data_IF_297419855546
#
_entry.id   IF_297419855546
#
_cell.length_a   1.000
_cell.length_b   1.000
_cell.length_c   1.000
_cell.angle_alpha   90.00
_cell.angle_beta   90.00
_cell.angle_gamma   90.00
#
_symmetry.space_group_name_H-M   'P 1'
#
loop_
_entity.id
_entity.type
_entity.pdbx_description
1 polymer ?
#
# COMPACT_ATOMS: atom_id res chain seq x y z
N UNK A 1 -19.52 16.84 9.59
CA UNK A 1 -18.74 15.70 9.59
C UNK A 1 -18.21 15.39 8.35
N UNK A 2 -18.37 16.37 7.34
CA UNK A 2 -17.58 16.59 5.77
C UNK A 2 -16.14 16.94 5.98
N UNK A 3 -15.84 17.70 6.61
CA UNK A 3 -14.11 18.54 6.79
C UNK A 3 -12.96 17.41 7.36
N UNK A 4 -13.18 16.56 8.41
CA UNK A 4 -12.51 15.62 9.08
C UNK A 4 -12.22 14.65 7.76
N UNK A 5 -13.14 13.61 7.20
CA UNK A 5 -12.98 12.97 6.02
C UNK A 5 -12.32 13.08 4.81
N UNK A 6 -12.17 14.88 4.59
CA UNK A 6 -11.12 15.33 3.46
C UNK A 6 -9.82 15.67 4.12
N UNK A 7 -9.36 15.87 5.22
CA UNK A 7 -8.34 16.06 5.95
C UNK A 7 -7.60 14.65 5.67
N UNK A 8 -7.96 13.85 6.65
CA UNK A 8 -8.23 12.26 6.91
C UNK A 8 -7.45 11.79 4.80
N UNK A 9 -8.63 11.93 3.82
CA UNK A 9 -8.16 11.37 2.35
C UNK A 9 -7.04 12.50 2.04
N UNK A 10 -6.73 13.42 2.27
CA UNK A 10 -5.21 14.49 2.00
C UNK A 10 -4.63 13.54 2.71
N UNK A 11 -4.49 13.00 3.94
CA UNK A 11 -2.68 12.74 4.99
C UNK A 11 -2.74 11.69 4.57
N UNK A 12 -3.59 10.77 4.21
CA UNK A 12 -3.39 9.40 3.11
C UNK A 12 -2.83 9.35 1.95
N UNK A 13 -3.11 10.65 1.31
CA UNK A 13 -2.94 10.48 -0.14
C UNK A 13 -1.46 11.00 -0.11
N UNK A 14 -0.77 12.08 0.63
CA UNK A 14 0.33 12.71 1.06
C UNK A 14 1.62 11.56 1.33
N UNK A 15 1.04 10.65 2.19
CA UNK A 15 1.52 9.43 2.95
C UNK A 15 1.89 8.66 1.87
N UNK A 16 0.79 8.06 0.30
CA UNK A 16 1.06 7.53 -0.11
C UNK A 16 2.08 8.06 -1.55
N UNK A 17 2.06 9.26 -1.35
CA UNK A 17 2.80 9.58 -3.03
C UNK A 17 4.23 9.87 -1.91
N UNK A 18 4.57 10.08 -0.67
CA UNK A 18 6.17 9.69 -0.19
C UNK A 18 6.37 8.53 0.13
N UNK A 19 5.64 7.85 -0.24
CA UNK A 19 6.00 6.42 -0.22
C UNK A 19 6.30 5.49 -1.61
N UNK A 20 5.86 6.53 -2.59
CA UNK A 20 5.40 6.38 -4.15
C UNK A 20 4.44 5.04 -4.54
N UNK A 21 3.47 4.79 -3.79
CA UNK A 21 2.97 3.76 -3.66
C UNK A 21 1.65 4.08 -4.71
N UNK A 22 1.59 4.96 -6.24
CA UNK A 22 1.55 5.02 -7.02
C UNK A 22 2.08 5.28 -8.23
N UNK A 23 3.69 5.18 -8.20
CA UNK A 23 4.92 4.76 -9.21
C UNK A 23 4.15 3.49 -9.87
N UNK A 24 4.89 3.30 -11.14
CA UNK A 24 4.44 2.36 -11.98
C UNK A 24 3.30 2.33 -12.73
N UNK A 25 2.32 1.10 -12.89
CA UNK A 25 0.91 0.99 -13.24
C UNK A 25 0.11 1.07 -12.36
N UNK A 26 -1.26 2.18 -12.30
CA UNK A 26 -1.76 2.12 -11.12
C UNK A 26 -3.25 1.22 -11.80
N UNK A 27 -3.36 0.09 -11.05
CA UNK A 27 -4.87 -0.41 -11.90
C UNK A 27 -5.97 -0.20 -10.32
N UNK A 28 -5.73 0.42 -9.63
CA UNK A 28 -6.82 0.92 -8.88
C UNK A 28 -6.43 1.97 -7.86
N UNK A 29 -6.55 2.79 -7.42
CA UNK A 29 -6.34 4.11 -6.22
C UNK A 29 -7.63 4.85 -5.58
N UNK A 30 -8.33 4.05 -4.27
CA UNK A 30 -9.89 4.19 -4.01
C UNK A 30 -9.59 4.38 -2.81
N UNK A 31 -10.45 5.23 -2.26
CA UNK A 31 -10.93 5.20 -0.71
C UNK A 31 -11.78 3.93 -0.41
N UNK A 32 -11.59 3.71 0.81
CA UNK A 32 -12.86 2.60 1.28
C UNK A 32 -12.78 3.42 2.52
N UNK A 33 -14.54 3.52 3.30
CA UNK A 33 -14.77 3.24 4.73
C UNK A 33 -15.82 2.05 4.98
N UNK A 34 -15.18 1.41 5.86
CA UNK A 34 -16.09 0.12 6.27
C UNK A 34 -17.81 0.52 6.14
N UNK A 35 -18.26 -0.27 5.38
CA UNK A 35 -19.81 -0.16 5.91
C UNK A 35 -20.51 0.51 7.07
N UNK A 36 -19.79 0.32 7.75
CA UNK A 36 -20.36 0.71 9.22
C UNK A 36 -19.76 2.18 9.80
N UNK A 37 -20.41 2.80 10.53
CA UNK A 37 -19.91 3.75 11.14
C UNK A 37 -18.69 4.13 12.06
N UNK A 38 -17.73 2.97 12.24
CA UNK A 38 -16.69 2.54 13.15
C UNK A 38 -16.10 2.51 12.26
N UNK A 39 -15.91 2.14 10.75
CA UNK A 39 -14.70 1.50 10.03
C UNK A 39 -13.45 2.45 9.87
N UNK A 40 -12.16 2.65 10.36
CA UNK A 40 -11.82 3.59 9.79
C UNK A 40 -11.83 4.12 8.08
N UNK A 41 -11.18 5.16 7.40
CA UNK A 41 -10.81 5.51 6.57
C UNK A 41 -9.50 4.55 5.65
N UNK A 42 -9.29 3.73 5.07
CA UNK A 42 -8.55 3.18 4.36
C UNK A 42 -8.23 3.72 2.82
N UNK A 43 -6.79 4.04 2.63
CA UNK A 43 -6.75 4.33 0.99
C UNK A 43 -6.16 3.06 0.88
N UNK A 44 -6.85 2.38 -0.54
CA UNK A 44 -6.09 1.36 -1.56
C UNK A 44 -5.33 1.56 -2.26
N UNK A 45 -4.25 1.14 -2.78
CA UNK A 45 -3.40 1.31 -4.25
C UNK A 45 -2.90 0.32 -4.62
N UNK A 46 -3.20 0.09 -5.81
CA UNK A 46 -2.80 -1.51 -6.45
C UNK A 46 -1.93 -0.83 -7.64
N UNK A 47 -0.97 -1.46 -7.61
CA UNK A 47 -0.40 -1.17 -8.88
C UNK A 47 1.00 -2.40 -9.65
N UNK A 48 1.36 -2.55 -10.73
CA UNK A 48 2.52 -3.33 -10.97
C UNK A 48 3.66 -2.89 -11.00
N UNK A 49 4.24 -3.21 -11.00
CA UNK A 49 5.81 -3.36 -10.81
C UNK A 49 6.25 -4.29 -12.04
N UNK A 50 7.70 -3.42 -12.38
CA UNK A 50 8.57 -4.87 -13.24
C UNK A 50 9.45 -4.80 -12.05
N UNK A 51 10.17 -6.43 -12.24
CA UNK A 51 10.99 -7.27 -11.19
C UNK A 51 10.65 -8.03 -10.36
N UNK A 52 11.23 -9.08 -9.78
CA UNK A 52 11.15 -9.63 -9.07
C UNK A 52 10.14 -9.61 -7.67
N UNK A 53 10.11 -10.29 -7.15
CA UNK A 53 9.07 -10.41 -5.72
C UNK A 53 9.39 -9.97 -4.83
N UNK A 54 10.90 -10.27 -4.63
CA UNK A 54 11.60 -9.78 -3.50
C UNK A 54 12.13 -8.55 -3.55
N UNK A 55 12.34 -8.06 -4.81
CA UNK A 55 13.49 -7.10 -4.82
C UNK A 55 12.05 -5.89 -5.01
N UNK A 56 10.82 -6.19 -5.25
CA UNK A 56 9.87 -5.49 -4.95
C UNK A 56 9.17 -4.91 -4.02
N UNK A 57 9.44 -6.20 -3.24
CA UNK A 57 8.74 -6.32 -1.68
C UNK A 57 10.14 -5.25 -0.86
N UNK A 58 11.57 -5.49 -0.61
CA UNK A 58 12.36 -4.98 -0.85
C UNK A 58 12.56 -3.42 -0.88
N UNK A 59 12.09 -2.86 -1.71
CA UNK A 59 12.20 -1.74 -2.78
C UNK A 59 10.97 -0.87 -2.23
N UNK A 60 9.98 -1.40 -1.54
CA UNK A 60 8.36 -0.99 -1.10
C UNK A 60 8.86 -0.36 0.49
N UNK A 61 9.71 -1.85 1.11
CA UNK A 61 9.78 -1.41 2.57
C UNK A 61 10.80 -0.38 2.66
N UNK A 62 12.17 0.02 1.59
CA UNK A 62 12.95 1.01 2.04
C UNK A 62 12.19 2.37 1.66
N UNK A 63 11.19 2.15 0.61
CA UNK A 63 10.60 3.56 0.48
C UNK A 63 9.72 3.99 1.69
N UNK A 64 9.07 3.22 2.26
CA UNK A 64 8.55 3.10 3.67
C UNK A 64 9.37 3.79 4.54
N UNK A 65 10.89 3.18 4.75
CA UNK A 65 11.61 3.69 5.55
C UNK A 65 12.05 5.18 5.22
N UNK A 66 12.38 5.51 4.63
CA UNK A 66 12.65 6.47 3.73
C UNK A 66 11.69 7.51 3.69
N UNK A 67 10.37 7.10 4.20
CA UNK A 67 9.34 8.30 4.66
C UNK A 67 9.18 8.50 6.00
N UNK A 68 10.11 7.49 6.68
CA UNK A 68 9.79 7.90 8.55
C UNK A 68 9.42 6.42 8.78
N UNK A 69 8.96 5.56 8.30
CA UNK A 69 8.44 4.13 9.34
C UNK A 69 9.87 3.50 9.63
N UNK A 70 9.62 3.41 10.63
CA UNK A 70 10.69 2.42 11.40
C UNK A 70 10.47 0.52 10.72
N UNK A 71 11.74 0.29 10.49
CA UNK A 71 12.36 -0.57 9.79
C UNK A 71 11.06 -1.88 10.63
N UNK A 72 10.75 -2.79 9.93
CA UNK A 72 9.64 -4.03 10.63
C UNK A 72 11.25 -5.15 10.85
N UNK A 73 10.99 -5.46 11.84
CA UNK A 73 11.46 -6.47 12.89
C UNK A 73 12.00 -7.92 12.01
N UNK A 74 10.73 -8.17 11.14
CA UNK A 74 10.12 -9.27 10.88
C UNK A 74 9.50 -8.78 9.53
N UNK A 75 9.32 -9.18 8.21
CA UNK A 75 8.75 -9.26 7.04
C UNK A 75 7.80 -10.78 6.59
N UNK A 76 6.74 -10.99 5.97
CA UNK A 76 6.65 -12.28 5.64
C UNK A 76 7.40 -12.70 3.80
N UNK A 77 7.58 -13.00 4.00
CA UNK A 77 7.67 -12.80 2.41
C UNK A 77 6.97 -12.84 1.44
N UNK A 78 5.94 -12.22 1.57
CA UNK A 78 5.09 -11.75 0.25
C UNK A 78 4.25 -10.54 1.17
N UNK A 79 4.63 -10.12 2.30
CA UNK A 79 4.22 -9.24 3.06
C UNK A 79 4.68 -8.08 4.06
N UNK A 80 4.56 -6.64 4.49
CA UNK A 80 4.95 -6.24 5.46
C UNK A 80 4.27 -5.18 5.96
N UNK A 81 4.13 -5.52 7.89
CA UNK A 81 2.81 -4.27 7.83
C UNK A 81 3.76 -3.51 9.16
N UNK A 82 3.37 -2.16 8.87
CA UNK A 82 4.04 -1.16 9.90
C UNK A 82 2.97 -0.45 10.83
N UNK A 83 2.88 -1.05 11.56
CA UNK A 83 1.05 -0.42 12.80
C UNK A 83 1.79 0.56 13.35
N UNK A 84 3.00 0.40 14.18
CA UNK A 84 3.24 1.75 15.55
C UNK A 84 4.55 2.70 14.99
N UNK A 85 3.73 3.46 14.03
CA UNK A 85 4.23 4.27 13.89
C UNK A 85 3.96 5.84 14.14
N UNK A 86 4.42 6.36 15.23
CA UNK A 86 3.84 8.08 15.64
C UNK A 86 3.95 8.94 14.30
N UNK A 87 2.89 9.30 14.24
CA UNK A 87 2.52 10.36 13.01
C UNK A 87 2.36 10.13 12.02
N UNK A 88 2.38 8.34 11.80
CA UNK A 88 2.41 7.81 10.15
C UNK A 88 0.88 7.04 10.70
N UNK A 89 0.28 6.81 9.36
CA UNK A 89 -0.78 5.88 9.52
C UNK A 89 -0.45 4.56 9.56
N UNK A 90 -0.85 3.85 9.65
CA UNK A 90 -0.77 2.28 9.30
C UNK A 90 -0.74 2.22 7.50
N UNK A 91 0.68 1.27 7.92
CA UNK A 91 1.08 0.55 6.37
C UNK A 91 0.34 -0.71 6.56
N UNK A 92 0.28 -1.18 5.16
CA UNK A 92 0.27 -2.80 4.70
C UNK A 92 0.52 -2.88 3.79
N UNK A 93 1.75 -3.25 3.10
CA UNK A 93 2.04 -3.57 2.22
C UNK A 93 2.37 -5.42 1.59
N UNK A 94 1.29 -5.93 0.48
CA UNK A 94 1.55 -6.81 -0.08
C UNK A 94 1.80 -7.31 -2.07
N UNK A 95 2.60 -8.30 -1.99
CA UNK A 95 3.27 -8.49 -2.94
C UNK A 95 2.93 -9.96 -4.09
N UNK A 96 2.12 -9.71 -4.93
CA UNK A 96 1.50 -10.71 -5.51
C UNK A 96 2.94 -10.79 -7.27
N UNK A 97 3.25 -12.14 -7.53
CA UNK A 97 4.10 -12.74 -8.48
C UNK A 97 3.25 -12.58 -9.61
N UNK A 98 3.81 -12.90 -10.97
CA UNK A 98 3.58 -13.21 -12.16
C UNK A 98 2.27 -13.90 -12.11
N UNK A 99 1.21 -14.63 -12.70
CA UNK A 99 0.60 -15.32 -12.58
C UNK A 99 -0.83 -15.27 -11.67
N UNK A 100 -0.29 -14.92 -10.66
CA UNK A 100 -1.48 -15.07 -9.12
C UNK A 100 -1.91 -14.01 -9.81
N UNK A 101 -3.48 -14.02 -9.01
CA UNK A 101 -4.48 -12.84 -8.86
C UNK A 101 -4.32 -11.75 -7.54
N UNK A 102 -4.57 -11.02 -7.68
CA UNK A 102 -4.83 -9.62 -7.25
C UNK A 102 -6.25 -9.54 -7.42
N UNK A 103 -7.11 -10.03 -5.92
CA UNK A 103 -8.21 -9.91 -5.05
C UNK A 103 -8.83 -8.26 -6.31
N UNK A 104 -10.02 -8.87 -7.03
CA UNK A 104 -10.88 -7.65 -7.33
C UNK A 104 -10.26 -7.18 -8.50
N UNK A 105 -8.92 -7.28 -9.20
CA UNK A 105 -8.48 -7.09 -10.29
C UNK A 105 -8.06 -7.83 -11.39
N UNK A 106 -7.33 -8.92 -11.22
CA UNK A 106 -6.98 -10.60 -11.95
C UNK A 106 -5.44 -10.63 -11.66
N UNK A 107 -5.20 -11.30 -12.74
CA UNK A 107 -3.62 -12.29 -12.62
C UNK A 107 -2.73 -10.84 -13.01
N UNK A 108 -1.63 -10.85 -12.07
CA UNK A 108 -0.73 -9.96 -12.21
C UNK A 108 0.05 -10.69 -13.85
N UNK A 109 0.46 -10.00 -14.60
CA UNK A 109 1.01 -10.23 -15.87
C UNK A 109 2.68 -10.41 -16.09
N UNK A 110 3.21 -11.27 -16.93
CA UNK A 110 4.27 -12.21 -16.90
C UNK A 110 5.09 -10.91 -16.91
N UNK A 111 6.67 -11.05 -15.88
CA UNK A 111 7.75 -9.74 -15.60
C UNK A 111 6.72 -9.39 -15.10
N UNK A 112 6.02 -9.13 -14.37
CA UNK A 112 5.32 -8.16 -13.45
C UNK A 112 4.91 -8.86 -12.05
N UNK A 113 5.55 -8.11 -11.16
CA UNK A 113 4.99 -7.98 -9.76
C UNK A 113 3.84 -7.39 -9.13
N UNK A 114 2.53 -7.60 -8.83
CA UNK A 114 1.43 -7.13 -8.61
C UNK A 114 1.81 -6.31 -7.06
N UNK A 115 1.73 -5.36 -6.41
CA UNK A 115 1.51 -4.42 -4.98
C UNK A 115 0.72 -3.69 -4.72
N UNK A 116 -0.14 -4.38 -3.80
CA UNK A 116 -1.07 -3.89 -2.92
C UNK A 116 -0.66 -3.03 -1.52
N UNK A 117 -1.00 -1.47 -1.65
CA UNK A 117 -0.64 -0.99 -0.43
C UNK A 117 -1.90 -0.33 0.34
N UNK A 118 -2.36 -0.40 1.11
CA UNK A 118 -3.36 -0.40 2.45
C UNK A 118 -2.70 0.21 3.52
N UNK A 119 -3.50 1.83 3.53
CA UNK A 119 -2.97 2.92 4.60
C UNK A 119 -4.25 3.52 5.36
N UNK A 120 -4.21 3.28 6.76
CA UNK A 120 -5.22 3.25 7.67
C UNK A 120 -4.96 4.68 8.72
#
# INVERSE_FOLDING_TARGET
>A
MRILGRQARKRLSAVADRIGARAGVVLDDSFSCGGWSTSPLTLGVITLRSGSLPDVLRARIDAAVAAGYAAPTRSEERSCGFVRNPGLPMLIIEVFPAGEVIPHHGAVPAGQTGVVISLT
#
